data_IF_675542194884
#
_entry.id   IF_675542194884
#
_cell.length_a   1.000
_cell.length_b   1.000
_cell.length_c   1.000
_cell.angle_alpha   90.00
_cell.angle_beta   90.00
_cell.angle_gamma   90.00
#
_symmetry.space_group_name_H-M   'P 1'
#
loop_
_entity.id
_entity.type
_entity.pdbx_description
1 polymer ?
#
# COMPACT_ATOMS: atom_id res chain seq x y z
N UNK A 1 0.50 -3.90 19.28
CA UNK A 1 0.08 -3.72 18.09
C UNK A 1 0.00 -4.01 16.94
N UNK A 2 -0.65 -5.33 16.03
CA UNK A 2 0.01 -5.46 14.68
C UNK A 2 -0.85 -4.95 13.82
N UNK A 3 -0.40 -4.29 12.63
CA UNK A 3 -1.19 -4.26 11.39
C UNK A 3 -0.99 -4.64 10.66
N UNK A 4 -2.25 -5.46 9.41
CA UNK A 4 -1.99 -6.60 8.68
C UNK A 4 -2.70 -5.62 7.70
N UNK A 5 -2.05 -4.89 6.84
CA UNK A 5 -2.14 -4.72 4.89
C UNK A 5 -3.19 -5.59 4.51
N UNK A 6 -4.48 -5.38 4.48
CA UNK A 6 -5.17 -6.54 3.82
C UNK A 6 -5.63 -6.21 2.13
N UNK A 7 -5.48 -4.99 1.85
CA UNK A 7 -6.23 -3.99 0.87
C UNK A 7 -4.71 -3.22 0.32
N UNK A 8 -4.93 -2.76 -0.68
CA UNK A 8 -4.11 -1.93 -1.73
C UNK A 8 -4.62 -1.59 -2.64
N UNK A 9 -5.23 -0.22 -3.13
CA UNK A 9 -5.17 0.40 -3.86
C UNK A 9 -4.90 1.55 -4.81
N UNK A 10 -4.51 1.73 -6.02
CA UNK A 10 -3.68 3.18 -6.47
C UNK A 10 -4.80 2.94 -7.69
N UNK A 11 -5.24 4.29 -7.86
CA UNK A 11 -6.40 4.97 -8.85
C UNK A 11 -5.24 6.12 -9.67
N UNK A 12 -5.44 6.06 -10.48
CA UNK A 12 -4.52 7.52 -11.64
C UNK A 12 -6.07 7.71 -12.20
N UNK A 13 -5.88 8.77 -12.58
CA UNK A 13 -6.54 10.09 -13.45
C UNK A 13 -6.01 10.84 -14.03
N UNK A 14 -6.36 11.00 -14.91
CA UNK A 14 -5.59 12.71 -16.10
C UNK A 14 -7.05 13.30 -15.97
N UNK A 15 -6.47 14.62 -15.36
CA UNK A 15 -7.48 15.92 -14.95
C UNK A 15 -6.99 17.15 -16.27
N UNK A 16 -7.88 18.07 -16.57
CA UNK A 16 -7.49 19.23 -16.82
C UNK A 16 -6.20 20.07 -16.80
N UNK A 17 -5.85 19.75 -14.86
CA UNK A 17 -4.66 20.11 -14.13
C UNK A 17 -3.43 19.27 -14.06
N UNK A 18 -3.55 18.34 -14.77
CA UNK A 18 -2.25 17.06 -14.36
C UNK A 18 -2.93 15.49 -14.02
N UNK A 19 -1.80 15.11 -13.57
CA UNK A 19 -2.23 13.87 -13.32
C UNK A 19 -3.09 13.53 -11.51
N UNK A 20 -4.00 12.53 -11.22
CA UNK A 20 -4.08 12.69 -9.68
C UNK A 20 -3.82 11.02 -9.41
N UNK A 21 -3.24 10.68 -8.29
CA UNK A 21 -3.37 9.98 -8.05
C UNK A 21 -3.57 9.36 -6.50
N UNK A 22 -4.58 8.72 -6.63
CA UNK A 22 -5.18 8.20 -5.08
C UNK A 22 -4.54 6.83 -4.25
N UNK A 23 -4.14 6.68 -3.37
CA UNK A 23 -4.06 5.53 -2.51
C UNK A 23 -4.77 5.14 -1.47
N UNK A 24 -5.69 4.12 -2.24
CA UNK A 24 -6.75 3.68 -0.60
C UNK A 24 -5.69 2.49 0.04
N UNK A 25 -5.74 2.22 1.00
CA UNK A 25 -5.08 1.32 2.23
C UNK A 25 -6.23 1.08 3.40
N UNK A 26 -6.68 -0.41 3.01
CA UNK A 26 -7.01 -1.24 4.05
C UNK A 26 -6.61 -2.08 4.77
N UNK A 27 -6.47 -1.66 6.36
CA UNK A 27 -5.84 -2.50 7.11
C UNK A 27 -6.37 -3.09 8.14
N UNK A 28 -6.12 -3.99 9.01
CA UNK A 28 -6.60 -4.67 10.69
C UNK A 28 -5.73 -4.56 11.23
N UNK A 29 -5.99 -3.44 12.15
CA UNK A 29 -5.27 -3.23 13.46
C UNK A 29 -5.98 -4.22 14.57
N UNK A 30 -5.09 -4.81 15.11
CA UNK A 30 -5.36 -5.79 15.94
C UNK A 30 -4.44 -5.59 17.13
N UNK A 31 -5.28 -6.40 18.31
CA UNK A 31 -4.34 -6.16 19.08
C UNK A 31 -4.47 -7.75 20.01
N UNK A 32 -3.91 -7.98 21.29
CA UNK A 32 -4.69 -9.10 22.09
C UNK A 32 -5.66 -9.42 21.92
N UNK A 33 -6.76 -8.27 22.55
CA UNK A 33 -8.06 -7.98 23.28
C UNK A 33 -8.67 -7.60 22.11
N UNK A 34 -8.56 -7.14 20.70
CA UNK A 34 -9.46 -6.51 20.01
C UNK A 34 -8.87 -6.55 18.26
N UNK A 35 -9.97 -6.92 17.58
CA UNK A 35 -9.63 -6.14 16.06
C UNK A 35 -10.29 -4.99 15.29
N UNK A 36 -9.60 -4.26 14.61
CA UNK A 36 -10.26 -3.40 14.09
C UNK A 36 -9.92 -2.58 12.67
N UNK A 37 -11.05 -2.83 11.46
CA UNK A 37 -10.72 -2.47 10.15
C UNK A 37 -10.36 -0.96 10.02
N UNK A 38 -9.18 -0.62 9.31
CA UNK A 38 -8.83 0.53 9.23
C UNK A 38 -9.21 1.20 7.87
N UNK A 39 -9.22 2.03 7.07
CA UNK A 39 -9.39 2.36 6.01
C UNK A 39 -8.58 4.09 6.00
N UNK A 40 -7.32 4.21 5.17
CA UNK A 40 -6.35 5.59 4.93
C UNK A 40 -6.71 5.97 3.56
N UNK A 41 -6.62 6.71 3.31
CA UNK A 41 -7.04 7.41 2.18
C UNK A 41 -5.54 8.35 1.44
N UNK A 42 -4.76 8.36 0.66
CA UNK A 42 -4.11 9.47 0.06
C UNK A 42 -4.01 9.50 -0.86
N UNK A 43 -4.20 11.20 -1.25
CA UNK A 43 -4.55 12.02 -2.42
C UNK A 43 -3.43 12.63 -2.62
N UNK A 44 -3.10 12.55 -4.04
CA UNK A 44 -1.97 13.92 -4.25
C UNK A 44 -2.33 14.04 -5.60
N UNK A 45 -2.52 15.59 -6.24
CA UNK A 45 -3.38 16.37 -7.28
C UNK A 45 -2.09 16.74 -8.14
N UNK A 46 -2.29 17.66 -9.05
CA UNK A 46 -1.89 18.00 -10.78
C UNK A 46 -0.18 17.83 -10.32
N UNK A 47 -0.28 16.83 -10.84
CA UNK A 47 0.75 15.92 -10.71
C UNK A 47 1.41 16.03 -12.07
N UNK A 48 2.75 16.65 -12.79
CA UNK A 48 3.31 16.15 -14.00
C UNK A 48 3.56 14.70 -14.25
N UNK A 49 4.01 13.92 -15.53
CA UNK A 49 3.46 12.86 -15.89
C UNK A 49 5.34 12.31 -14.74
N UNK A 50 6.38 12.76 -14.71
CA UNK A 50 7.54 11.98 -14.13
C UNK A 50 7.28 11.97 -12.67
N UNK A 51 6.53 13.60 -12.11
CA UNK A 51 6.11 13.58 -10.67
C UNK A 51 5.53 12.15 -10.03
N UNK A 52 4.51 11.85 -11.52
CA UNK A 52 3.23 10.61 -11.13
C UNK A 52 3.96 9.52 -11.56
N UNK A 53 5.25 9.31 -12.37
CA UNK A 53 5.83 7.91 -12.36
C UNK A 53 6.66 7.72 -11.00
N UNK A 54 7.56 9.11 -10.72
CA UNK A 54 8.47 9.10 -9.50
C UNK A 54 7.52 8.75 -8.13
N UNK A 55 6.39 9.28 -8.28
CA UNK A 55 5.24 8.50 -7.14
C UNK A 55 4.91 7.18 -6.77
N UNK A 56 4.87 6.31 -8.23
CA UNK A 56 4.07 5.59 -8.42
C UNK A 56 5.47 4.19 -7.75
N UNK A 57 6.52 4.83 -8.46
CA UNK A 57 7.89 3.68 -8.25
C UNK A 57 8.14 3.51 -6.46
N UNK A 58 8.01 5.08 -5.98
CA UNK A 58 7.84 5.16 -4.48
C UNK A 58 7.02 4.31 -3.81
N UNK A 59 5.77 4.12 -4.48
CA UNK A 59 5.05 3.30 -3.84
C UNK A 59 4.79 1.71 -3.87
N UNK A 60 5.16 1.23 -4.96
CA UNK A 60 5.93 0.03 -5.21
C UNK A 60 7.04 -0.59 -4.63
N UNK A 61 7.87 0.29 -4.67
CA UNK A 61 9.23 0.20 -4.09
C UNK A 61 8.93 -0.33 -2.25
N UNK A 62 8.11 0.09 -1.43
CA UNK A 62 7.68 0.13 -0.47
C UNK A 62 8.68 0.68 0.47
N UNK A 63 9.60 1.67 -0.35
CA UNK A 63 10.28 2.54 0.92
C UNK A 63 9.78 3.91 1.26
N UNK A 64 8.52 4.01 1.98
CA UNK A 64 7.95 5.36 2.58
C UNK A 64 9.17 5.87 3.21
N UNK A 65 9.84 7.33 3.34
CA UNK A 65 10.20 6.87 4.84
C UNK A 65 9.71 7.58 5.81
N UNK A 66 9.64 6.95 6.94
CA UNK A 66 8.50 6.51 8.18
C UNK A 66 8.43 5.37 8.63
N UNK A 67 8.06 4.86 8.04
CA UNK A 67 7.21 3.43 8.28
C UNK A 67 7.99 2.12 7.83
N UNK A 68 8.79 1.96 9.33
CA UNK A 68 8.79 0.28 9.57
C UNK A 68 7.35 -0.07 9.50
N UNK A 69 6.91 -1.10 8.69
CA UNK A 69 5.68 -1.99 8.35
C UNK A 69 6.76 -3.28 7.23
N UNK A 70 7.01 -4.35 8.35
CA UNK A 70 7.60 -5.33 8.21
C UNK A 70 6.36 -6.27 7.05
N UNK A 71 6.96 -5.90 5.38
CA UNK A 71 6.49 -6.58 4.94
C UNK A 71 6.29 -7.95 4.71
N UNK A 72 4.77 -9.03 4.93
CA UNK A 72 5.05 -9.88 5.31
C UNK A 72 5.47 -10.44 3.79
N UNK A 73 6.93 -11.20 3.49
CA UNK A 73 7.31 -11.91 2.37
C UNK A 73 5.95 -12.75 1.74
N UNK A 74 5.81 -12.89 0.51
CA UNK A 74 5.17 -14.17 -0.35
C UNK A 74 6.37 -15.06 -0.22
N UNK A 75 5.45 -16.23 0.65
CA UNK A 75 6.00 -17.51 0.84
C UNK A 75 6.12 -18.60 -0.33
N UNK A 76 7.71 -17.49 -0.69
CA UNK A 76 7.65 -18.61 -2.02
C UNK A 76 8.85 -19.40 -1.53
N UNK A 77 8.38 -20.88 -1.12
CA UNK A 77 9.19 -22.32 -0.63
C UNK A 77 8.08 -22.85 -0.50
N UNK A 78 7.77 -24.20 -2.13
CA UNK A 78 8.44 -25.14 -2.40
C UNK A 78 8.76 -26.34 -0.51
N UNK A 79 7.91 -27.31 -0.75
CA UNK A 79 7.60 -28.18 -1.75
C UNK A 79 7.23 -29.39 -0.74
N UNK A 80 6.92 -30.48 -1.88
CA UNK A 80 6.14 -31.50 -0.76
C UNK A 80 7.16 -32.45 -0.24
N UNK A 81 5.87 -32.84 0.95
CA UNK A 81 5.94 -34.26 1.26
C UNK A 81 5.24 -34.88 2.08
N UNK A 82 4.75 -36.10 1.46
CA UNK A 82 3.10 -37.37 1.71
C UNK A 82 4.18 -37.57 2.56
N UNK A 83 2.91 -38.01 3.56
CA UNK A 83 1.75 -38.82 4.68
C UNK A 83 0.98 -38.17 5.37
#
# INVERSE_FOLDING_TARGET
>A
MQRIITHVSIDIAKTSLGLEVQRTLIYVESTVASGRTCRMVDRFERLTQDECDDLLDHLVSGVMPGSDLVEARPNSANQMSIF
#
